data_IF_769197475274
#
_entry.id   IF_769197475274
#
_cell.length_a   1.000
_cell.length_b   1.000
_cell.length_c   1.000
_cell.angle_alpha   90.00
_cell.angle_beta   90.00
_cell.angle_gamma   90.00
#
_symmetry.space_group_name_H-M   'P 1'
#
loop_
_entity.id
_entity.type
_entity.pdbx_description
1 polymer ?
#
# COMPACT_ATOMS: atom_id res chain seq x y z
N UNK A 1 15.39 8.65 -28.81
CA UNK A 1 14.13 8.07 -28.59
C UNK A 1 14.13 7.27 -27.02
N UNK A 2 14.99 6.32 -27.11
CA UNK A 2 15.41 5.54 -25.74
C UNK A 2 15.43 5.75 -24.75
N UNK A 3 15.32 7.20 -24.63
CA UNK A 3 15.43 7.72 -22.94
C UNK A 3 14.05 7.40 -21.90
N UNK A 4 13.46 7.54 -22.96
CA UNK A 4 11.83 7.41 -22.43
C UNK A 4 11.44 6.14 -22.23
N UNK A 5 11.86 5.10 -22.53
CA UNK A 5 11.42 3.86 -22.10
C UNK A 5 11.18 3.84 -20.64
N UNK A 6 10.29 3.17 -19.66
CA UNK A 6 10.35 3.06 -18.67
C UNK A 6 11.39 1.98 -18.22
N UNK A 7 12.24 1.43 -16.89
CA UNK A 7 13.18 1.00 -16.69
C UNK A 7 13.11 -0.45 -16.98
N UNK A 8 11.56 -0.62 -16.13
CA UNK A 8 11.32 -2.11 -16.32
C UNK A 8 11.48 -2.89 -17.66
N UNK A 9 11.03 -1.83 -18.83
CA UNK A 9 11.10 -2.41 -20.17
C UNK A 9 12.83 -2.74 -20.81
N UNK A 10 13.64 -1.80 -20.27
CA UNK A 10 14.72 -1.43 -20.78
C UNK A 10 15.28 -2.92 -19.95
N UNK A 11 15.64 -2.96 -18.91
CA UNK A 11 15.87 -4.17 -18.57
C UNK A 11 15.35 -5.52 -19.12
N UNK A 12 14.10 -5.64 -19.20
CA UNK A 12 14.00 -6.64 -19.78
C UNK A 12 14.34 -7.07 -20.92
N UNK A 13 14.93 -5.91 -22.09
CA UNK A 13 15.24 -6.47 -23.42
C UNK A 13 17.02 -6.67 -23.38
N UNK A 14 17.64 -6.48 -21.75
CA UNK A 14 18.86 -6.89 -21.93
C UNK A 14 18.86 -8.75 -22.22
N UNK A 15 17.81 -9.11 -21.98
CA UNK A 15 17.31 -10.65 -21.54
C UNK A 15 16.99 -11.04 -23.66
N UNK A 16 16.49 -9.95 -24.10
CA UNK A 16 16.09 -10.26 -25.49
C UNK A 16 17.35 -9.90 -26.47
N UNK A 17 18.23 -8.68 -26.54
CA UNK A 17 18.96 -8.70 -27.20
C UNK A 17 20.17 -7.71 -26.48
N UNK A 18 21.61 -7.74 -27.25
CA UNK A 18 22.93 -7.65 -27.05
C UNK A 18 22.69 -5.97 -27.38
N UNK A 19 22.20 -6.02 -28.48
CA UNK A 19 21.98 -4.65 -29.51
C UNK A 19 21.39 -3.29 -28.29
N UNK A 20 20.66 -3.79 -26.92
CA UNK A 20 20.31 -2.77 -26.25
C UNK A 20 21.44 -2.36 -25.19
N UNK A 21 22.43 -3.10 -25.13
CA UNK A 21 23.85 -2.78 -24.68
C UNK A 21 24.16 -1.54 -24.02
N UNK A 22 23.94 -0.27 -25.27
CA UNK A 22 24.61 0.82 -24.60
C UNK A 22 23.47 1.55 -24.44
N UNK A 23 22.48 1.53 -24.45
CA UNK A 23 20.99 1.86 -23.68
C UNK A 23 21.24 1.77 -22.19
N UNK A 24 22.04 0.30 -21.79
CA UNK A 24 21.95 0.18 -19.98
C UNK A 24 23.52 1.19 -19.79
N UNK A 25 24.60 1.36 -20.41
CA UNK A 25 25.74 2.10 -19.79
C UNK A 25 25.23 3.77 -20.12
N UNK A 26 24.49 4.65 -20.97
CA UNK A 26 23.60 5.41 -21.13
C UNK A 26 23.44 5.84 -19.95
N UNK A 27 24.50 7.37 -19.67
CA UNK A 27 24.25 8.16 -18.40
C UNK A 27 23.28 8.80 -18.54
N UNK A 28 23.03 9.07 -19.67
CA UNK A 28 21.64 10.30 -20.39
C UNK A 28 20.34 9.04 -19.66
N UNK A 29 20.19 8.38 -20.07
CA UNK A 29 19.22 7.47 -19.75
C UNK A 29 18.74 7.43 -18.31
N UNK A 30 19.95 7.09 -17.58
CA UNK A 30 19.59 7.03 -15.77
C UNK A 30 19.47 8.39 -15.38
N UNK A 31 19.77 9.40 -15.88
CA UNK A 31 19.66 10.82 -15.25
C UNK A 31 18.20 11.57 -15.45
N UNK A 32 17.37 10.65 -16.70
CA UNK A 32 16.64 10.94 -16.82
C UNK A 32 15.28 10.67 -15.89
N UNK A 33 15.88 9.17 -14.93
CA UNK A 33 15.18 9.07 -13.84
C UNK A 33 14.80 9.94 -12.86
N UNK A 34 15.89 10.62 -12.57
CA UNK A 34 15.90 11.76 -11.81
C UNK A 34 15.01 12.98 -12.07
N UNK A 35 14.53 13.47 -12.85
CA UNK A 35 13.74 14.41 -13.38
C UNK A 35 12.19 14.14 -12.40
N UNK A 36 11.80 15.32 -12.23
CA UNK A 36 10.91 15.65 -11.22
C UNK A 36 9.34 14.52 -11.72
N UNK A 37 9.72 14.27 -12.83
CA UNK A 37 8.25 13.65 -13.40
C UNK A 37 9.10 12.11 -13.77
N UNK A 38 10.28 11.56 -13.31
CA UNK A 38 10.91 10.13 -13.43
C UNK A 38 10.67 9.17 -12.74
N UNK A 39 11.47 8.30 -12.57
CA UNK A 39 10.83 7.01 -11.53
C UNK A 39 11.84 7.39 -10.15
N UNK A 40 12.64 8.27 -9.91
CA UNK A 40 13.42 8.67 -9.01
C UNK A 40 13.23 10.50 -8.37
N UNK A 41 12.09 11.02 -9.13
CA UNK A 41 11.89 12.33 -8.86
C UNK A 41 11.79 13.46 -7.45
N UNK A 42 11.16 12.20 -6.65
CA UNK A 42 11.09 12.68 -5.42
C UNK A 42 12.72 13.15 -5.02
N UNK A 43 13.84 12.35 -5.51
CA UNK A 43 15.18 12.87 -5.05
C UNK A 43 15.99 14.04 -5.83
N UNK A 44 15.02 14.53 -6.43
CA UNK A 44 14.97 15.72 -7.66
C UNK A 44 15.77 16.99 -6.17
N UNK A 45 15.28 17.01 -5.38
CA UNK A 45 15.87 17.95 -4.65
C UNK A 45 17.36 17.73 -3.86
N UNK A 46 17.04 16.66 -3.32
CA UNK A 46 18.41 16.24 -3.01
C UNK A 46 19.62 15.80 -3.93
N UNK A 47 19.34 15.63 -4.71
CA UNK A 47 20.50 15.31 -6.02
C UNK A 47 20.56 16.66 -6.16
N UNK A 48 19.98 17.92 -6.26
CA UNK A 48 20.16 19.53 -6.73
C UNK A 48 20.94 19.82 -6.04
N UNK A 49 20.94 19.55 -4.42
CA UNK A 49 21.69 20.15 -3.53
C UNK A 49 22.84 19.64 -3.16
N UNK A 50 23.19 18.03 -3.20
CA UNK A 50 24.72 17.51 -3.47
C UNK A 50 25.48 17.66 -4.82
N UNK A 51 24.83 17.36 -5.75
CA UNK A 51 25.30 17.82 -7.38
C UNK A 51 24.78 18.99 -7.59
N UNK A 52 25.30 20.25 -7.97
CA UNK A 52 24.26 21.06 -8.34
C UNK A 52 24.86 21.58 -9.98
N UNK A 53 24.18 21.79 -10.62
CA UNK A 53 24.42 22.02 -12.54
C UNK A 53 25.61 22.91 -12.44
N UNK A 54 25.90 23.37 -11.96
CA UNK A 54 27.22 24.15 -11.99
C UNK A 54 28.70 23.71 -11.24
N UNK A 55 28.42 22.55 -10.81
CA UNK A 55 29.25 21.39 -9.83
C UNK A 55 30.13 21.00 -10.80
N UNK A 56 31.66 20.49 -10.88
CA UNK A 56 31.95 19.59 -11.92
C UNK A 56 32.39 18.53 -11.21
N UNK A 57 31.31 17.85 -10.39
CA UNK A 57 30.95 16.22 -9.96
C UNK A 57 30.21 15.30 -10.99
N UNK A 58 31.48 14.35 -11.36
CA UNK A 58 30.38 13.39 -11.92
C UNK A 58 29.60 12.04 -11.49
N UNK A 59 28.51 12.21 -11.45
CA UNK A 59 27.60 11.55 -10.96
C UNK A 59 27.63 10.11 -11.66
N UNK A 60 27.78 9.11 -10.86
CA UNK A 60 27.58 7.59 -11.50
C UNK A 60 26.29 7.98 -11.32
N UNK A 61 25.14 7.95 -12.28
CA UNK A 61 23.89 7.75 -12.42
C UNK A 61 22.97 6.35 -11.99
N UNK A 62 23.48 5.68 -12.69
CA UNK A 62 23.34 4.05 -12.37
C UNK A 62 23.15 3.73 -11.34
N UNK A 63 24.40 4.11 -10.66
CA UNK A 63 24.88 3.38 -9.18
C UNK A 63 23.74 4.14 -8.57
N UNK A 64 23.68 5.46 -8.57
CA UNK A 64 22.41 6.42 -7.86
C UNK A 64 21.45 5.23 -8.25
N UNK A 65 20.79 5.23 -8.98
CA UNK A 65 19.56 4.57 -9.49
C UNK A 65 19.36 3.43 -8.84
N UNK A 66 20.36 2.17 -9.11
CA UNK A 66 20.20 0.95 -8.25
C UNK A 66 20.78 0.93 -6.58
N UNK A 67 20.97 2.27 -5.79
CA UNK A 67 21.34 2.25 -4.82
C UNK A 67 19.72 2.51 -4.06
N UNK A 68 19.35 3.76 -4.86
CA UNK A 68 17.86 3.85 -4.58
C UNK A 68 16.74 2.71 -4.50
N UNK A 69 16.92 1.97 -5.45
CA UNK A 69 16.02 0.74 -5.48
C UNK A 69 15.26 0.68 -3.84
N UNK A 70 16.23 0.38 -2.88
CA UNK A 70 16.03 -0.43 -1.70
C UNK A 70 16.19 0.73 -0.07
N UNK A 71 15.22 1.65 -0.17
CA UNK A 71 16.00 2.52 0.63
C UNK A 71 15.48 2.46 2.21
N UNK A 72 16.34 2.95 2.95
CA UNK A 72 15.96 2.94 4.63
C UNK A 72 15.98 4.32 4.88
N UNK A 73 14.38 4.89 5.11
CA UNK A 73 14.53 6.26 5.41
C UNK A 73 13.49 6.43 6.33
N UNK A 74 13.33 7.55 6.69
CA UNK A 74 12.71 7.97 7.71
C UNK A 74 10.99 8.16 7.45
N UNK A 75 10.05 7.77 8.20
CA UNK A 75 8.51 7.92 7.72
C UNK A 75 8.21 9.23 7.47
N UNK A 76 8.73 10.13 7.74
CA UNK A 76 8.93 11.53 7.03
C UNK A 76 8.96 11.20 5.86
N UNK A 77 9.94 10.70 5.48
CA UNK A 77 10.41 10.69 3.97
C UNK A 77 9.61 9.60 2.95
N UNK A 78 8.62 8.52 3.51
CA UNK A 78 8.04 8.07 3.34
C UNK A 78 6.45 8.28 2.47
N UNK A 79 6.17 9.62 3.73
CA UNK A 79 4.91 10.73 2.95
C UNK A 79 5.62 11.55 2.18
N UNK A 80 7.03 11.78 1.74
CA UNK A 80 7.22 13.04 0.83
C UNK A 80 7.34 11.80 -0.39
N UNK A 81 7.38 10.73 -0.68
CA UNK A 81 7.12 9.80 -1.79
C UNK A 81 5.78 9.57 -2.16
N UNK A 82 4.92 9.86 -1.07
CA UNK A 82 3.29 9.52 -0.83
C UNK A 82 2.62 10.64 -1.53
N UNK A 83 3.03 12.01 -1.20
CA UNK A 83 2.84 12.91 -1.70
C UNK A 83 3.44 13.04 -3.34
N UNK A 84 4.19 12.79 -3.66
CA UNK A 84 5.30 12.77 -4.74
C UNK A 84 4.08 12.05 -5.97
N UNK A 85 3.89 10.53 -5.29
CA UNK A 85 3.35 9.76 -6.15
C UNK A 85 1.82 10.48 -6.40
N UNK A 86 1.26 10.65 -5.68
CA UNK A 86 -0.37 11.62 -5.59
C UNK A 86 -0.14 12.35 -6.97
N UNK A 87 0.96 13.59 -6.51
CA UNK A 87 1.03 14.66 -7.67
C UNK A 87 1.34 14.02 -9.03
N UNK A 88 2.46 13.00 -9.35
CA UNK A 88 2.34 12.53 -10.54
C UNK A 88 1.33 11.76 -11.05
N UNK A 89 0.41 11.09 -10.00
CA UNK A 89 -0.76 10.52 -10.58
C UNK A 89 -1.85 11.49 -11.64
N UNK A 90 -2.37 12.93 -10.48
CA UNK A 90 -2.76 13.77 -10.50
C UNK A 90 -2.32 14.25 -12.12
N UNK A 91 -1.55 14.78 -12.52
CA UNK A 91 -0.86 15.07 -13.80
C UNK A 91 -1.27 14.04 -14.59
N UNK A 92 -0.91 12.82 -14.28
CA UNK A 92 -1.28 11.97 -15.80
C UNK A 92 -2.73 11.87 -15.90
N UNK A 93 -3.64 11.69 -14.73
CA UNK A 93 -5.10 12.12 -14.82
C UNK A 93 -4.71 13.24 -15.80
N UNK A 94 -4.76 14.22 -15.67
CA UNK A 94 -5.08 15.63 -16.51
C UNK A 94 -4.65 15.44 -17.60
N UNK A 95 -3.48 14.93 -17.82
CA UNK A 95 -2.86 14.78 -19.04
C UNK A 95 -3.92 13.60 -20.33
N UNK A 96 -4.61 12.85 -19.34
CA UNK A 96 -5.22 12.06 -19.88
C UNK A 96 -6.88 12.16 -19.96
N UNK A 97 -7.06 12.88 -19.36
CA UNK A 97 -8.56 13.68 -19.69
C UNK A 97 -7.94 14.62 -20.56
N UNK A 98 -7.00 15.24 -20.89
CA UNK A 98 -6.53 16.16 -21.71
C UNK A 98 -6.44 15.95 -23.02
N UNK A 99 -5.72 14.67 -23.57
CA UNK A 99 -5.90 14.14 -24.60
C UNK A 99 -6.97 13.05 -25.40
N UNK A 100 -8.12 12.85 -24.14
CA UNK A 100 -9.47 11.97 -24.46
C UNK A 100 -8.60 10.60 -24.81
N UNK A 101 -7.45 10.21 -23.56
CA UNK A 101 -7.47 9.07 -23.64
C UNK A 101 -7.91 8.29 -21.85
N UNK A 102 -8.12 7.25 -21.90
CA UNK A 102 -8.33 6.70 -20.79
C UNK A 102 -7.51 6.95 -19.25
N UNK A 103 -8.41 7.04 -18.01
CA UNK A 103 -7.74 7.88 -16.89
C UNK A 103 -6.53 6.76 -16.67
N UNK A 104 -5.16 6.78 -16.14
CA UNK A 104 -5.04 5.73 -14.72
C UNK A 104 -5.80 5.10 -13.87
N UNK A 105 -6.18 3.79 -13.38
CA UNK A 105 -6.67 3.97 -12.40
C UNK A 105 -7.03 4.54 -11.20
N UNK A 106 -7.97 4.74 -10.24
CA UNK A 106 -8.28 5.16 -9.13
C UNK A 106 -7.16 4.31 -8.30
N UNK A 107 -6.96 5.15 -6.86
CA UNK A 107 -6.20 4.84 -6.14
C UNK A 107 -6.62 5.13 -4.37
N UNK A 108 -6.22 4.15 -3.32
CA UNK A 108 -6.83 4.13 -1.86
C UNK A 108 -5.36 3.54 -1.15
N UNK A 109 -4.96 4.04 -0.62
CA UNK A 109 -3.63 3.45 0.80
C UNK A 109 -2.27 3.46 0.16
N UNK A 110 -1.37 3.22 0.24
CA UNK A 110 -0.37 3.09 0.20
C UNK A 110 0.37 1.49 0.00
N UNK A 111 0.50 0.68 -0.70
CA UNK A 111 1.80 0.97 -1.74
C UNK A 111 0.80 1.26 -3.37
N UNK A 112 -0.52 1.68 -3.10
CA UNK A 112 -0.99 1.89 -4.72
C UNK A 112 -0.57 2.16 -5.93
N UNK A 113 0.38 3.14 -5.99
CA UNK A 113 1.39 3.80 -6.71
C UNK A 113 2.52 3.83 -6.65
N UNK A 114 3.23 2.87 -6.30
CA UNK A 114 4.33 2.12 -5.81
C UNK A 114 5.45 1.88 -7.58
N UNK A 115 4.14 1.12 -8.57
CA UNK A 115 4.54 1.21 -9.42
C UNK A 115 5.28 2.66 -10.50
N UNK A 116 5.60 3.77 -9.83
CA UNK A 116 5.23 4.84 -10.49
C UNK A 116 7.10 4.96 -10.50
N UNK A 117 7.99 4.60 -9.15
CA UNK A 117 9.09 4.74 -9.40
C UNK A 117 9.48 3.04 -8.63
N UNK A 118 8.91 2.44 -8.47
CA UNK A 118 9.78 0.84 -8.03
C UNK A 118 10.92 0.74 -7.38
N UNK A 119 10.66 1.86 -5.94
CA UNK A 119 11.48 1.71 -4.76
C UNK A 119 10.35 1.03 -3.78
N UNK A 120 11.67 0.38 -2.58
CA UNK A 120 10.48 -0.52 -1.57
C UNK A 120 11.44 -0.27 -0.26
N UNK A 121 11.13 -0.65 0.46
CA UNK A 121 11.73 -0.38 2.43
C UNK A 121 12.68 -1.17 2.06
N UNK A 122 13.75 -1.77 2.43
CA UNK A 122 14.80 -2.30 2.93
C UNK A 122 13.79 -3.42 3.65
N UNK A 123 14.29 -4.95 3.00
CA UNK A 123 13.62 -5.85 3.82
C UNK A 123 12.44 -6.19 3.82
N UNK A 124 11.76 -5.67 2.50
CA UNK A 124 10.12 -5.77 2.65
C UNK A 124 10.50 -5.79 0.87
N UNK A 125 9.11 -6.32 0.32
CA UNK A 125 8.74 -6.97 -0.38
C UNK A 125 7.08 -5.88 -0.93
N UNK A 126 6.98 -6.21 -2.36
CA UNK A 126 5.83 -5.58 -3.19
C UNK A 126 5.20 -7.18 -3.41
N UNK A 127 3.83 -7.14 -2.97
CA UNK A 127 2.89 -8.16 -3.45
C UNK A 127 1.79 -7.66 -3.76
N UNK A 128 1.30 -8.20 -5.29
CA UNK A 128 -0.01 -7.73 -5.73
C UNK A 128 -0.80 -8.94 -5.77
N UNK A 129 -2.19 -8.69 -6.18
CA UNK A 129 -3.12 -9.67 -6.36
C UNK A 129 -4.27 -8.71 -7.48
N UNK A 130 -4.70 -8.98 -8.65
CA UNK A 130 -5.64 -8.74 -9.84
C UNK A 130 -7.23 -9.46 -9.23
N UNK A 131 -7.85 -8.71 -8.69
CA UNK A 131 -9.35 -8.83 -8.49
C UNK A 131 -10.14 -9.07 -9.33
N UNK A 132 -11.05 -10.42 -9.64
CA UNK A 132 -12.05 -10.38 -10.66
C UNK A 132 -13.04 -10.60 -10.18
N UNK A 133 -14.13 -10.37 -11.16
CA UNK A 133 -15.66 -10.80 -10.54
C UNK A 133 -15.56 -11.94 -9.78
N UNK A 134 -14.99 -13.39 -10.33
CA UNK A 134 -15.27 -14.50 -9.69
C UNK A 134 -13.94 -14.47 -8.19
N UNK A 135 -13.90 -13.18 -7.23
CA UNK A 135 -13.36 -13.70 -6.39
C UNK A 135 -15.03 -13.87 -5.41
N UNK A 136 -14.92 -15.03 -4.03
CA UNK A 136 -15.88 -15.57 -3.95
C UNK A 136 -15.78 -15.84 -2.28
N UNK A 137 -14.47 -15.89 -2.12
CA UNK A 137 -13.90 -15.88 -0.54
C UNK A 137 -12.52 -14.79 -0.80
N UNK A 138 -12.47 -14.52 0.98
CA UNK A 138 -11.09 -14.28 0.99
C UNK A 138 -10.68 -14.73 2.91
N UNK A 139 -10.11 -15.29 3.07
CA UNK A 139 -8.93 -15.77 4.06
C UNK A 139 -7.83 -14.89 4.81
N UNK A 140 -8.08 -14.98 5.86
CA UNK A 140 -6.94 -13.37 6.58
C UNK A 140 -5.90 -14.76 7.68
N UNK A 141 -4.95 -14.33 7.69
CA UNK A 141 -3.62 -14.86 8.72
C UNK A 141 -3.56 -13.84 9.61
N UNK A 142 -3.62 -14.81 11.20
CA UNK A 142 -3.11 -13.45 11.75
C UNK A 142 -2.41 -14.47 12.97
N UNK A 143 -0.89 -13.93 13.34
CA UNK A 143 -0.64 -14.33 14.70
C UNK A 143 0.00 -13.50 15.56
N UNK A 144 0.03 -14.10 16.44
CA UNK A 144 0.65 -13.38 18.39
C UNK A 144 2.12 -13.52 18.34
N UNK A 145 3.09 -12.64 18.08
CA UNK A 145 3.94 -13.06 18.65
C UNK A 145 4.57 -11.65 19.13
N UNK A 146 5.63 -12.49 20.26
CA UNK A 146 5.61 -11.55 21.30
C UNK A 146 4.69 -10.71 22.44
N UNK A 147 3.56 -10.74 22.40
CA UNK A 147 2.35 -9.96 22.81
C UNK A 147 1.83 -9.13 21.51
N UNK A 148 2.32 -9.08 20.76
CA UNK A 148 1.47 -8.43 19.51
C UNK A 148 0.67 -9.14 18.19
N UNK A 149 -0.37 -8.85 17.99
CA UNK A 149 -0.99 -9.60 17.14
C UNK A 149 -0.58 -8.83 15.72
N UNK A 150 -0.12 -10.21 14.72
CA UNK A 150 0.40 -9.26 13.63
C UNK A 150 -0.47 -9.75 12.34
N UNK A 151 -1.04 -9.42 11.35
CA UNK A 151 -1.24 -9.91 10.25
C UNK A 151 -0.12 -10.54 9.16
N UNK A 152 -0.55 -12.03 8.74
CA UNK A 152 0.50 -12.41 8.17
C UNK A 152 0.30 -12.68 6.93
N UNK A 153 -1.11 -12.32 6.49
CA UNK A 153 -1.16 -12.52 4.79
C UNK A 153 -2.90 -12.35 4.74
N UNK A 154 -3.29 -12.58 3.32
CA UNK A 154 -4.68 -12.10 2.86
C UNK A 154 -4.70 -13.32 1.33
N UNK A 155 -5.51 -14.32 1.41
CA UNK A 155 -5.99 -15.21 0.45
C UNK A 155 -6.66 -14.79 -0.16
N UNK A 156 -6.72 -14.64 -1.41
CA UNK A 156 -8.08 -14.66 -2.30
C UNK A 156 -8.19 -15.88 -3.12
N UNK A 157 -9.43 -16.23 -3.28
CA UNK A 157 -9.97 -17.53 -3.08
C UNK A 157 -11.26 -17.16 -4.31
N UNK A 158 -11.06 -17.65 -6.10
CA UNK A 158 -11.93 -17.13 -6.64
C UNK A 158 -12.71 -18.97 -7.25
N UNK A 159 -13.74 -18.50 -7.85
CA UNK A 159 -14.65 -19.52 -8.07
C UNK A 159 -14.59 -20.28 -9.66
N UNK A 160 -13.69 -19.62 -10.23
CA UNK A 160 -14.05 -19.75 -11.76
C UNK A 160 -12.55 -20.84 -12.06
N UNK A 161 -11.90 -21.55 -11.05
CA UNK A 161 -11.42 -22.84 -11.05
C UNK A 161 -9.73 -22.27 -11.07
N UNK A 162 -9.36 -20.89 -11.20
CA UNK A 162 -7.55 -20.68 -11.24
C UNK A 162 -7.55 -20.50 -9.54
N UNK A 163 -5.91 -20.72 -9.69
CA UNK A 163 -5.31 -20.97 -8.23
C UNK A 163 -5.69 -19.66 -7.39
N UNK A 164 -5.63 -19.47 -5.81
CA UNK A 164 -5.23 -18.93 -5.17
C UNK A 164 -4.61 -18.02 -5.21
N UNK A 165 -4.90 -16.70 -4.64
CA UNK A 165 -3.60 -16.20 -4.17
C UNK A 165 -3.63 -15.56 -3.04
N UNK A 166 -2.20 -15.28 -3.01
CA UNK A 166 -1.71 -15.08 -1.41
C UNK A 166 -1.18 -13.26 -1.35
N UNK A 167 -1.13 -12.39 -0.57
CA UNK A 167 -0.52 -11.44 -0.20
C UNK A 167 0.07 -12.01 1.39
N UNK A 168 1.38 -12.19 1.44
CA UNK A 168 1.91 -12.70 2.30
C UNK A 168 1.74 -14.12 2.40
N UNK A 169 1.74 -14.37 3.91
CA UNK A 169 1.54 -15.87 4.12
C UNK A 169 0.68 -16.37 5.20
N UNK A 170 0.27 -17.72 4.63
CA UNK A 170 -0.35 -18.14 6.20
C UNK A 170 0.69 -19.41 6.51
N UNK A 171 0.64 -19.31 7.85
CA UNK A 171 1.07 -20.40 9.13
C UNK A 171 0.96 -21.44 8.89
N UNK A 172 1.81 -22.58 8.45
CA UNK A 172 1.01 -24.40 8.52
C UNK A 172 0.86 -24.16 9.78
N UNK A 173 -0.41 -25.27 9.72
CA UNK A 173 -1.11 -25.68 10.85
C UNK A 173 -2.13 -24.36 11.44
N UNK A 174 -1.99 -23.06 10.88
CA UNK A 174 -2.99 -22.52 11.52
C UNK A 174 -4.46 -22.94 11.77
N UNK A 175 -5.26 -22.39 13.07
CA UNK A 175 -6.78 -22.84 12.86
C UNK A 175 -7.33 -22.23 12.01
N UNK A 176 -8.52 -23.13 11.50
CA UNK A 176 -9.23 -23.01 10.38
C UNK A 176 -10.44 -22.59 11.27
N UNK A 177 -11.19 -21.16 10.58
CA UNK A 177 -11.99 -20.76 11.31
C UNK A 177 -13.00 -20.13 10.16
N UNK A 178 -14.30 -20.44 9.85
CA UNK A 178 -15.00 -19.18 9.57
C UNK A 178 -15.26 -18.37 10.08
N UNK A 179 -16.19 -17.56 9.57
CA UNK A 179 -15.78 -15.51 9.85
C UNK A 179 -17.30 -15.59 11.17
N UNK A 180 -18.40 -17.21 10.70
CA UNK A 180 -19.62 -17.17 11.84
C UNK A 180 -18.46 -17.81 13.15
N UNK A 181 -17.89 -18.59 13.33
CA UNK A 181 -17.08 -19.08 14.04
C UNK A 181 -15.96 -17.69 14.79
N UNK A 182 -15.47 -17.07 14.23
CA UNK A 182 -14.63 -16.52 14.93
C UNK A 182 -15.40 -15.26 15.55
N UNK A 183 -16.41 -14.59 15.16
CA UNK A 183 -17.42 -13.76 15.71
C UNK A 183 -18.14 -14.06 16.74
N UNK A 184 -18.55 -15.91 16.78
CA UNK A 184 -19.04 -15.92 17.89
C UNK A 184 -17.72 -16.15 19.10
N UNK A 185 -16.82 -16.55 18.92
CA UNK A 185 -15.56 -16.64 19.97
C UNK A 185 -15.13 -15.25 20.61
N UNK A 186 -15.26 -14.44 19.57
CA UNK A 186 -14.63 -12.60 19.82
C UNK A 186 -16.10 -12.30 20.62
N UNK A 187 -17.38 -12.51 20.55
CA UNK A 187 -18.32 -12.40 21.27
C UNK A 187 -19.01 -12.42 22.37
N UNK A 188 -18.70 -13.86 23.16
CA UNK A 188 -19.25 -14.27 23.99
C UNK A 188 -18.42 -13.77 25.18
N UNK A 189 -17.67 -12.52 25.68
CA UNK A 189 -17.79 -12.03 26.87
C UNK A 189 -16.45 -10.86 26.00
N UNK A 190 -17.61 -9.54 26.75
CA UNK A 190 -16.85 -8.35 26.65
C UNK A 190 -15.46 -7.80 27.78
N UNK A 191 -15.19 -8.98 28.65
CA UNK A 191 -14.11 -9.52 29.10
C UNK A 191 -13.81 -10.76 28.82
N UNK A 192 -13.30 -11.13 27.84
CA UNK A 192 -12.73 -11.91 27.01
C UNK A 192 -11.30 -11.39 26.61
N UNK A 193 -10.33 -10.80 26.78
CA UNK A 193 -9.70 -9.64 26.77
C UNK A 193 -8.37 -10.41 26.57
N UNK A 194 -8.34 -12.02 26.16
CA UNK A 194 -7.21 -13.16 25.98
C UNK A 194 -7.67 -13.89 24.98
N UNK A 195 -8.19 -13.43 23.71
CA UNK A 195 -8.26 -14.34 22.10
C UNK A 195 -6.88 -14.05 22.04
N UNK A 196 -6.01 -15.22 22.61
CA UNK A 196 -4.52 -15.07 21.71
C UNK A 196 -4.52 -15.76 20.74
N UNK A 197 -3.76 -15.86 19.63
CA UNK A 197 -3.77 -16.38 18.61
C UNK A 197 -2.08 -16.53 18.82
N UNK A 198 -1.60 -17.19 19.66
CA UNK A 198 -0.30 -18.08 19.83
C UNK A 198 0.11 -18.98 18.20
N UNK A 199 1.30 -19.03 17.67
CA UNK A 199 1.68 -19.90 16.99
C UNK A 199 0.79 -21.71 16.92
N UNK A 200 0.53 -21.64 16.32
CA UNK A 200 0.60 -21.41 14.67
C UNK A 200 -0.35 -19.99 14.30
N UNK A 201 -1.25 -19.89 14.76
CA UNK A 201 -2.19 -18.55 14.48
C UNK A 201 -3.92 -19.17 14.22
N UNK A 202 -3.72 -18.02 13.56
CA UNK A 202 -5.71 -18.48 12.95
C UNK A 202 -5.49 -17.88 11.76
N UNK A 203 -6.33 -18.25 10.75
CA UNK A 203 -6.82 -18.43 9.45
C UNK A 203 -8.52 -18.10 9.59
N UNK A 204 -8.83 -16.86 9.40
CA UNK A 204 -10.13 -16.90 9.14
C UNK A 204 -10.00 -16.90 7.50
N UNK A 205 -11.60 -17.91 6.86
CA UNK A 205 -11.96 -17.32 5.66
C UNK A 205 -13.45 -16.82 5.90
N UNK A 206 -13.96 -15.80 4.71
CA UNK A 206 -14.91 -15.17 4.53
C UNK A 206 -15.49 -15.51 3.40
N UNK A 207 -16.60 -15.16 3.13
CA UNK A 207 -17.22 -15.07 1.74
C UNK A 207 -17.08 -13.65 1.43
N UNK A 208 -16.57 -13.22 0.20
CA UNK A 208 -17.18 -11.65 -0.56
C UNK A 208 -18.41 -11.82 -1.69
N UNK A 209 -18.99 -10.84 -1.63
CA UNK A 209 -19.60 -10.80 -2.89
C UNK A 209 -19.70 -9.13 -3.14
N UNK A 210 -18.34 -8.81 -4.04
CA UNK A 210 -18.02 -7.60 -4.73
C UNK A 210 -17.01 -6.69 -3.68
N UNK A 211 -15.92 -7.24 -3.43
CA UNK A 211 -15.00 -6.64 -2.46
C UNK A 211 -14.50 -4.68 -3.34
N UNK A 212 -15.58 -4.08 -2.40
CA UNK A 212 -15.66 -2.91 -2.42
C UNK A 212 -13.94 -2.12 -1.68
N UNK A 213 -13.68 -2.47 -0.66
CA UNK A 213 -12.51 -1.90 0.30
C UNK A 213 -12.05 -2.74 1.54
N UNK A 214 -11.20 -1.98 2.08
CA UNK A 214 -10.23 -3.01 2.89
C UNK A 214 -10.00 -1.86 4.00
N UNK A 215 -10.77 -2.05 5.23
CA UNK A 215 -10.19 -1.10 6.40
C UNK A 215 -9.42 -1.98 6.91
N UNK A 216 -8.00 -1.39 7.94
CA UNK A 216 -7.20 -1.99 8.66
C UNK A 216 -6.79 -1.25 9.49
N UNK A 217 -5.68 -1.07 10.67
CA UNK A 217 -5.47 -1.44 11.75
C UNK A 217 -3.88 -1.07 11.69
N UNK A 218 -3.60 -0.01 11.72
CA UNK A 218 -1.70 0.14 11.64
C UNK A 218 -1.06 0.70 12.74
N UNK A 219 0.24 0.23 12.74
CA UNK A 219 1.15 1.20 13.87
C UNK A 219 2.43 1.22 13.10
N UNK A 220 3.59 1.79 13.57
CA UNK A 220 5.00 1.90 12.96
C UNK A 220 5.23 0.11 13.14
N UNK A 221 4.70 -0.99 13.80
CA UNK A 221 5.35 -2.05 13.17
C UNK A 221 4.57 -3.07 12.51
N UNK A 222 3.31 -2.38 11.91
CA UNK A 222 2.92 -3.16 10.68
C UNK A 222 0.93 -2.96 10.63
N UNK A 223 0.37 -3.77 10.37
CA UNK A 223 -0.77 -4.20 10.18
C UNK A 223 -1.02 -5.19 11.29
N UNK A 224 -2.35 -5.08 11.87
CA UNK A 224 -2.45 -5.91 13.37
C UNK A 224 -3.83 -6.00 13.19
N UNK A 225 -4.74 -5.43 12.33
CA UNK A 225 -6.08 -5.32 12.50
C UNK A 225 -6.41 -5.55 10.56
N UNK A 226 -7.32 -6.28 10.14
CA UNK A 226 -8.32 -5.69 8.94
C UNK A 226 -9.82 -6.15 9.21
N UNK A 227 -10.34 -5.33 8.29
CA UNK A 227 -12.20 -5.53 7.98
C UNK A 227 -12.20 -5.60 6.74
N UNK A 228 -12.93 -6.44 5.81
CA UNK A 228 -13.47 -6.89 4.49
C UNK A 228 -14.58 -5.54 3.95
N UNK A 229 -14.63 -4.65 3.31
CA UNK A 229 -15.79 -3.84 3.01
C UNK A 229 -16.02 -4.09 1.94
N UNK A 230 -18.02 -4.83 2.03
CA UNK A 230 -18.28 -5.16 0.92
C UNK A 230 -19.49 -4.15 -0.25
N UNK A 231 -19.81 -4.05 -0.80
CA UNK A 231 -21.13 -3.63 -1.55
C UNK A 231 -22.37 -3.93 -1.80
N UNK A 232 -23.33 -3.04 -1.06
CA UNK A 232 -24.45 -2.92 -1.52
C UNK A 232 -25.86 -4.10 -1.57
N UNK A 233 -25.38 -4.76 -0.42
CA UNK A 233 -26.52 -5.63 -0.14
C UNK A 233 -26.48 -5.23 1.37
N UNK A 234 -28.00 -5.48 2.09
CA UNK A 234 -28.34 -5.71 3.72
C UNK A 234 -27.46 -6.87 4.27
N UNK A 235 -26.35 -6.81 4.67
CA UNK A 235 -26.05 -7.66 5.36
C UNK A 235 -25.76 -6.96 6.86
N UNK A 236 -26.32 -7.81 7.67
CA UNK A 236 -26.79 -7.81 9.26
C UNK A 236 -25.92 -6.41 9.92
N UNK A 237 -25.88 -5.71 10.80
CA UNK A 237 -24.94 -5.00 11.57
C UNK A 237 -23.85 -5.82 12.19
N UNK A 238 -24.02 -6.78 12.33
CA UNK A 238 -23.21 -7.85 12.48
C UNK A 238 -22.21 -7.66 11.63
N UNK A 239 -21.81 -7.11 10.11
CA UNK A 239 -20.86 -7.30 9.04
C UNK A 239 -19.96 -6.60 8.82
N UNK A 240 -20.35 -5.29 9.25
CA UNK A 240 -19.15 -4.04 9.00
C UNK A 240 -17.94 -3.65 9.55
N UNK A 241 -18.65 -4.60 11.10
CA UNK A 241 -17.28 -4.46 12.21
C UNK A 241 -16.44 -5.62 12.98
N UNK A 242 -16.35 -6.57 11.79
CA UNK A 242 -15.69 -7.86 12.51
C UNK A 242 -14.31 -7.55 11.59
N UNK A 243 -13.33 -7.23 12.74
CA UNK A 243 -11.97 -7.04 12.78
C UNK A 243 -11.53 -8.04 12.83
N UNK A 244 -10.62 -8.74 11.90
CA UNK A 244 -9.29 -9.86 12.26
C UNK A 244 -8.07 -9.50 13.15
N UNK A 245 -7.58 -10.06 13.96
CA UNK A 245 -6.21 -9.31 14.60
C UNK A 245 -6.23 -8.83 15.65
N UNK A 246 -7.51 -8.17 16.11
CA UNK A 246 -7.10 -7.00 17.28
C UNK A 246 -6.66 -8.13 18.65
N UNK A 247 -5.83 -7.21 18.80
CA UNK A 247 -5.39 -7.93 20.56
C UNK A 247 -5.95 -6.60 21.27
N UNK A 248 -7.05 -6.65 22.08
CA UNK A 248 -7.18 -5.91 23.12
C UNK A 248 -5.93 -5.53 24.29
N UNK A 249 -4.59 -4.60 23.39
CA UNK A 249 -3.94 -4.32 24.99
C UNK A 249 -4.52 -2.91 25.34
N UNK A 250 -5.23 -3.20 26.38
CA UNK A 250 -5.57 -1.74 27.41
C UNK A 250 -4.17 -1.63 27.73
N UNK A 251 -3.68 -0.24 27.29
CA UNK A 251 -2.40 0.51 28.14
C UNK A 251 -1.54 0.33 26.93
N UNK A 252 -1.82 1.09 25.95
CA UNK A 252 -0.45 2.40 25.73
C UNK A 252 -0.96 3.63 25.02
N UNK A 253 -0.41 4.77 24.84
CA UNK A 253 -0.84 5.87 24.75
C UNK A 253 -0.90 6.35 23.16
N UNK A 254 -0.53 5.16 22.25
CA UNK A 254 -0.63 5.17 20.39
C UNK A 254 -1.66 4.71 20.27
N UNK A 255 -2.33 6.25 19.71
CA UNK A 255 -3.37 6.42 18.99
C UNK A 255 -3.39 4.91 17.58
N UNK A 256 -4.03 4.04 17.63
CA UNK A 256 -4.10 2.87 16.76
C UNK A 256 -5.17 4.26 15.48
N UNK A 257 -4.17 3.66 14.19
CA UNK A 257 -5.29 4.40 13.38
C UNK A 257 -5.97 3.81 12.56
N UNK A 258 -6.92 4.17 12.26
CA UNK A 258 -7.60 3.31 11.40
C UNK A 258 -7.64 3.90 9.77
N UNK A 259 -7.24 3.05 8.31
CA UNK A 259 -7.29 3.48 7.32
C UNK A 259 -8.01 2.80 7.05
N UNK A 260 -8.90 3.90 6.06
CA UNK A 260 -10.49 3.05 5.59
C UNK A 260 -10.18 3.21 3.64
N UNK A 261 -9.69 2.22 2.94
CA UNK A 261 -9.47 2.20 1.42
C UNK A 261 -10.26 1.26 0.88
N UNK A 262 -11.13 2.41 -0.23
CA UNK A 262 -12.28 2.01 -0.70
C UNK A 262 -12.69 2.84 -1.83
N UNK A 263 -13.22 1.83 -3.18
CA UNK A 263 -13.33 2.17 -4.45
C UNK A 263 -14.71 1.70 -5.16
N UNK A 264 -15.18 1.79 -5.73
CA UNK A 264 -16.60 1.77 -6.64
C UNK A 264 -15.84 0.20 -7.09
N UNK A 265 -15.02 -0.03 -7.95
CA UNK A 265 -14.58 -1.11 -8.18
C UNK A 265 -12.89 -1.89 -7.77
N UNK A 266 -13.16 -2.84 -6.97
CA UNK A 266 -11.54 -3.33 -6.64
C UNK A 266 -11.12 -3.89 -7.63
N UNK A 267 -10.05 -3.48 -8.63
CA UNK A 267 -9.13 -4.20 -9.42
C UNK A 267 -8.01 -4.89 -9.27
N UNK A 268 -7.26 -4.49 -8.24
CA UNK A 268 -6.20 -4.68 -7.46
C UNK A 268 -6.08 -4.33 -6.37
N UNK A 269 -5.41 -5.42 -5.43
CA UNK A 269 -5.04 -5.23 -4.07
C UNK A 269 -2.84 -5.50 -3.90
N UNK A 270 -2.62 -4.49 -3.03
CA UNK A 270 -0.98 -4.74 -3.15
C UNK A 270 -0.59 -4.56 -1.74
N UNK A 271 0.34 -5.27 -1.56
CA UNK A 271 0.65 -5.19 0.17
C UNK A 271 2.07 -4.92 0.07
N UNK A 272 2.76 -4.21 0.92
CA UNK A 272 4.09 -3.91 1.47
C UNK A 272 4.14 -5.51 2.72
N UNK A 273 4.81 -6.27 2.31
CA UNK A 273 5.19 -7.45 3.17
C UNK A 273 6.79 -7.55 3.68
N UNK A 274 6.80 -8.07 4.88
CA UNK A 274 8.31 -8.45 4.68
C UNK A 274 8.39 -10.16 5.61
N UNK A 275 9.62 -10.82 6.22
CA UNK A 275 9.29 -12.05 6.26
C UNK A 275 8.58 -12.84 7.51
N UNK A 276 7.72 -11.70 8.22
CA UNK A 276 6.87 -11.99 9.22
C UNK A 276 5.76 -11.48 8.92
N UNK A 277 5.08 -10.41 8.77
CA UNK A 277 3.94 -9.59 8.65
C UNK A 277 3.84 -8.76 7.52
N UNK A 278 2.14 -8.37 7.58
CA UNK A 278 1.77 -7.36 6.41
C UNK A 278 2.34 -6.16 6.72
N UNK A 279 2.90 -4.64 6.39
CA UNK A 279 3.37 -3.57 6.98
C UNK A 279 2.32 -2.55 6.41
N UNK A 280 1.77 -3.06 4.91
CA UNK A 280 0.85 -1.82 4.49
C UNK A 280 -0.23 -1.82 3.39
N UNK A 281 -1.32 -1.66 3.09
CA UNK A 281 -2.07 -2.06 2.08
C UNK A 281 -2.72 -1.05 1.39
N UNK A 282 -2.97 -1.25 -0.07
CA UNK A 282 -3.52 0.37 -0.71
C UNK A 282 -4.02 -0.96 -1.85
N UNK A 283 -5.22 -0.45 -2.52
CA UNK A 283 -6.25 -0.69 -3.67
C UNK A 283 -6.00 -0.05 -5.00
N UNK A 284 -5.80 -0.44 -6.25
CA UNK A 284 -6.66 0.53 -7.26
C UNK A 284 -7.13 -0.14 -7.92
N UNK A 285 -8.67 0.82 -8.67
CA UNK A 285 -9.32 0.49 -9.58
C UNK A 285 -10.02 1.83 -10.10
N UNK A 286 -11.74 1.69 -10.17
CA UNK A 286 -12.12 2.76 -10.61
C UNK A 286 -13.14 3.12 -9.24
N UNK A 287 -13.02 4.78 -9.39
CA UNK A 287 -14.31 5.37 -8.69
C UNK A 287 -14.97 6.30 -9.55
N UNK A 288 -16.54 6.18 -9.47
CA UNK A 288 -17.35 7.33 -9.85
C UNK A 288 -17.28 8.67 -9.36
N UNK A 289 -17.61 8.14 -7.89
CA UNK A 289 -17.25 9.26 -6.65
C UNK A 289 -16.41 9.77 -6.19
N UNK A 290 -16.19 11.23 -6.28
CA UNK A 290 -14.75 11.35 -5.70
C UNK A 290 -15.74 11.62 -4.35
N UNK A 291 -14.43 10.96 -3.41
CA UNK A 291 -14.80 11.07 -2.13
C UNK A 291 -15.00 12.36 -1.53
N UNK A 292 -16.96 12.25 -0.92
CA UNK A 292 -17.67 13.61 -0.50
C UNK A 292 -16.64 13.68 1.16
N UNK A 293 -15.41 14.02 0.90
CA UNK A 293 -15.42 14.71 2.43
C UNK A 293 -16.92 15.52 2.35
N UNK A 294 -17.13 15.72 3.11
CA UNK A 294 -18.12 16.38 4.14
C UNK A 294 -17.40 17.96 3.83
N UNK A 295 -17.98 19.39 3.15
CA UNK A 295 -16.95 20.32 3.38
C UNK A 295 -16.24 20.30 4.54
N UNK A 296 -16.76 20.26 5.53
CA UNK A 296 -16.69 20.10 7.21
C UNK A 296 -15.49 19.19 7.59
N UNK A 297 -15.16 18.05 6.99
CA UNK A 297 -13.87 17.79 7.54
C UNK A 297 -12.87 17.90 6.99
N UNK A 298 -13.05 18.77 5.42
CA UNK A 298 -11.52 19.52 5.19
C UNK A 298 -11.40 20.72 5.52
N UNK A 299 -12.03 21.34 5.89
CA UNK A 299 -12.53 22.59 6.93
C UNK A 299 -11.35 22.21 8.14
N UNK A 300 -11.69 21.50 8.75
CA UNK A 300 -11.06 21.21 9.88
C UNK A 300 -9.93 20.60 9.91
N UNK A 301 -9.45 19.16 9.12
CA UNK A 301 -8.48 19.72 8.50
C UNK A 301 -7.57 21.03 7.92
N UNK A 302 -7.29 21.28 7.53
CA UNK A 302 -6.90 22.47 6.61
C UNK A 302 -6.74 23.82 8.04
N UNK A 303 -7.69 23.64 8.85
CA UNK A 303 -7.67 24.18 10.45
C UNK A 303 -6.94 23.96 10.89
N UNK A 304 -6.85 22.42 11.51
CA UNK A 304 -5.15 21.73 11.84
C UNK A 304 -4.18 22.31 11.39
N UNK A 305 -3.75 21.68 10.30
CA UNK A 305 -2.80 22.47 9.03
C UNK A 305 -2.43 24.01 9.22
N UNK A 306 -2.93 24.73 10.04
CA UNK A 306 -3.16 26.11 9.95
C UNK A 306 -2.77 26.77 11.41
N UNK A 307 -3.39 25.83 12.02
CA UNK A 307 -2.87 25.63 13.81
C UNK A 307 -1.30 25.35 14.12
N UNK A 308 -1.60 24.02 13.73
CA UNK A 308 0.44 23.80 13.71
C UNK A 308 1.49 24.62 12.89
N UNK A 309 1.35 25.11 11.64
CA UNK A 309 1.51 26.09 11.05
C UNK A 309 1.90 27.17 12.16
N UNK A 310 0.18 27.94 12.90
CA UNK A 310 0.77 29.11 14.00
C UNK A 310 1.33 28.36 15.02
N UNK A 311 1.44 27.42 15.83
CA UNK A 311 2.38 26.96 16.55
C UNK A 311 4.33 26.89 16.37
N UNK A 312 4.23 26.60 15.09
CA UNK A 312 6.11 26.57 14.68
C UNK A 312 6.46 28.00 14.19
N UNK A 313 5.45 29.04 13.89
CA UNK A 313 6.21 30.43 13.38
C UNK A 313 5.93 30.94 14.69
N UNK A 314 5.50 30.56 16.13
CA UNK A 314 5.79 31.08 17.59
C UNK A 314 7.28 30.69 18.18
N UNK A 315 7.44 29.54 17.55
CA UNK A 315 9.03 29.61 18.29
C UNK A 315 10.60 30.29 17.80
N UNK A 316 10.29 31.49 17.67
CA UNK A 316 11.05 32.28 17.21
C UNK A 316 10.96 33.12 18.43
#
# INVERSE_FOLDING_TARGET
>A
MSSMLPTKEALDLRHVTRAAIPLFTSSKFWRTRFAINGERGFLLPIVRKFFPPEGNHEIDWRLLYHCTARLNCSDWFEIEIRAWETLRWLRDTASAIHRGRPRPPDFRGSPALQHYHNTARRNTFIESVEITSSLCKIAISALQEAGEVNITGIEFIFDDGRPKAMLGFATPGARQMSREKYARKTRRSPFDRHTTWPYPGVRVTMDVFGLRGIVFLKDANGIHGISIYHGWEEFDELDDSLCIGLATHDYDEQEQVAYSVSLDKVEKVIAVVDNRKMIDLGISGTTTKRSVYAEDEWNDVVDMYKRDNTILLKSV
#
